data_IF_597965029905
#
_entry.id   IF_597965029905
#
_cell.length_a   1.000
_cell.length_b   1.000
_cell.length_c   1.000
_cell.angle_alpha   90.00
_cell.angle_beta   90.00
_cell.angle_gamma   90.00
#
_symmetry.space_group_name_H-M   'P 1'
#
loop_
_entity.id
_entity.type
_entity.pdbx_description
1 polymer ?
2 water ?
#
# COMPACT_ATOMS: atom_id res chain seq x y z
N UNK A 1 0.85 16.53 23.03
CA UNK A 1 0.74 15.04 23.02
C UNK A 1 2.05 14.37 22.66
N UNK A 2 2.52 13.46 23.51
CA UNK A 2 3.78 12.77 23.26
C UNK A 2 3.64 11.58 22.36
N UNK A 3 4.11 11.78 21.12
CA UNK A 3 4.07 10.77 20.08
C UNK A 3 5.48 10.32 19.67
N UNK A 4 5.69 9.01 19.68
CA UNK A 4 6.97 8.48 19.28
C UNK A 4 6.85 7.91 17.87
N UNK A 5 7.89 8.08 17.08
CA UNK A 5 7.88 7.55 15.72
C UNK A 5 8.92 6.44 15.72
N UNK A 6 8.60 5.30 15.14
CA UNK A 6 9.56 4.21 15.11
C UNK A 6 9.70 3.69 13.70
N UNK A 7 10.92 3.36 13.28
CA UNK A 7 11.12 2.87 11.93
C UNK A 7 10.95 4.00 10.95
N UNK A 8 11.13 5.21 11.45
CA UNK A 8 11.00 6.42 10.66
C UNK A 8 12.07 6.68 9.61
N UNK A 9 13.20 6.00 9.73
CA UNK A 9 14.27 6.19 8.76
C UNK A 9 14.11 5.20 7.60
N UNK A 10 13.26 4.19 7.80
CA UNK A 10 12.99 3.18 6.79
C UNK A 10 12.44 3.78 5.51
N UNK A 11 12.03 2.94 4.56
CA UNK A 11 11.51 3.45 3.32
C UNK A 11 10.14 4.04 3.53
N UNK A 12 9.25 3.27 4.16
CA UNK A 12 7.91 3.80 4.44
C UNK A 12 8.08 4.90 5.48
N UNK A 13 8.83 4.61 6.54
CA UNK A 13 9.05 5.58 7.58
C UNK A 13 9.38 6.94 6.99
N UNK A 14 10.12 6.96 5.88
CA UNK A 14 10.54 8.21 5.23
C UNK A 14 9.42 8.96 4.53
N UNK A 15 8.59 8.24 3.78
CA UNK A 15 7.48 8.87 3.10
C UNK A 15 6.62 9.43 4.22
N UNK A 16 6.47 8.66 5.29
CA UNK A 16 5.68 9.09 6.43
C UNK A 16 6.10 10.46 6.92
N UNK A 17 7.41 10.67 7.09
CA UNK A 17 7.90 11.95 7.56
C UNK A 17 7.68 13.04 6.53
N UNK A 18 8.09 12.79 5.30
CA UNK A 18 7.93 13.79 4.26
C UNK A 18 6.53 14.39 4.33
N UNK A 19 5.53 13.51 4.39
CA UNK A 19 4.13 13.91 4.44
C UNK A 19 3.73 14.61 5.73
N UNK A 20 4.28 14.16 6.86
CA UNK A 20 3.97 14.79 8.13
C UNK A 20 4.50 16.19 8.11
N UNK A 21 5.63 16.37 7.45
CA UNK A 21 6.21 17.68 7.35
C UNK A 21 5.29 18.53 6.47
N UNK A 22 4.85 17.97 5.36
CA UNK A 22 3.99 18.69 4.45
C UNK A 22 2.64 19.07 5.06
N UNK A 23 2.08 18.22 5.90
CA UNK A 23 0.79 18.53 6.48
C UNK A 23 0.94 19.22 7.82
N UNK A 24 2.18 19.51 8.20
CA UNK A 24 2.46 20.21 9.45
C UNK A 24 2.01 19.39 10.65
N UNK A 25 1.92 18.08 10.49
CA UNK A 25 1.50 17.21 11.58
C UNK A 25 2.36 17.47 12.82
N UNK A 26 3.63 17.82 12.61
CA UNK A 26 4.56 18.05 13.72
C UNK A 26 4.24 19.30 14.58
N UNK A 27 3.15 19.99 14.26
CA UNK A 27 2.74 21.22 14.96
C UNK A 27 1.65 20.98 16.01
N UNK A 28 1.24 19.73 16.17
CA UNK A 28 0.17 19.45 17.11
C UNK A 28 0.61 18.36 18.05
N UNK A 29 1.88 17.99 17.97
CA UNK A 29 2.40 16.92 18.79
C UNK A 29 3.83 17.12 19.24
N UNK A 30 4.14 16.59 20.41
CA UNK A 30 5.50 16.64 20.97
C UNK A 30 6.13 15.34 20.44
N UNK A 31 6.96 15.43 19.39
CA UNK A 31 7.59 14.24 18.82
C UNK A 31 8.77 13.68 19.58
N UNK A 32 8.88 12.37 19.55
CA UNK A 32 9.98 11.64 20.19
C UNK A 32 10.34 10.57 19.17
N UNK A 33 11.58 10.59 18.71
CA UNK A 33 12.02 9.64 17.71
C UNK A 33 12.72 8.40 18.25
N UNK A 34 12.47 7.26 17.61
CA UNK A 34 13.05 6.01 18.06
C UNK A 34 13.92 5.24 17.07
N UNK A 35 15.04 4.75 17.60
CA UNK A 35 16.02 3.98 16.84
C UNK A 35 16.46 2.75 17.65
N UNK A 36 17.18 1.86 16.99
CA UNK A 36 17.65 0.63 17.61
C UNK A 36 19.17 0.53 17.49
N UNK A 37 19.73 1.41 16.66
CA UNK A 37 21.14 1.40 16.36
C UNK A 37 22.11 2.37 17.06
N UNK A 38 21.65 3.55 17.48
CA UNK A 38 22.57 4.46 18.18
C UNK A 38 21.92 5.52 19.03
N UNK A 39 21.21 5.05 20.05
CA UNK A 39 20.52 5.92 20.99
C UNK A 39 21.40 7.07 21.46
N UNK A 40 20.77 8.13 21.96
CA UNK A 40 21.52 9.26 22.45
C UNK A 40 21.89 10.31 21.41
N UNK A 41 22.21 9.86 20.21
CA UNK A 41 22.57 10.81 19.17
C UNK A 41 21.40 11.75 19.00
N UNK A 42 21.65 12.97 18.51
CA UNK A 42 20.59 13.96 18.28
C UNK A 42 19.47 13.33 17.47
N UNK A 43 18.26 13.90 17.53
CA UNK A 43 17.13 13.38 16.77
C UNK A 43 16.93 14.24 15.51
N UNK A 44 16.18 13.74 14.52
CA UNK A 44 16.02 14.59 13.35
C UNK A 44 15.21 15.82 13.68
N UNK A 45 15.38 16.87 12.89
CA UNK A 45 14.62 18.09 13.09
C UNK A 45 13.98 18.37 11.75
N UNK A 46 12.69 18.11 11.65
CA UNK A 46 12.00 18.35 10.40
C UNK A 46 11.52 19.81 10.38
N UNK A 47 11.41 20.36 11.57
CA UNK A 47 10.99 21.74 11.75
C UNK A 47 11.34 22.12 13.18
N UNK A 48 10.88 21.28 14.11
CA UNK A 48 11.14 21.52 15.52
C UNK A 48 12.20 20.57 16.07
N UNK A 49 12.78 21.01 17.19
CA UNK A 49 13.81 20.30 17.93
C UNK A 49 13.10 19.15 18.66
N UNK A 50 13.58 17.91 18.53
CA UNK A 50 12.92 16.80 19.21
C UNK A 50 13.86 16.03 20.12
N UNK A 51 14.88 16.73 20.62
CA UNK A 51 15.84 16.11 21.52
C UNK A 51 16.78 15.09 20.91
N UNK A 52 16.91 13.95 21.58
CA UNK A 52 17.79 12.88 21.13
C UNK A 52 16.95 11.69 20.69
N UNK A 53 17.60 10.64 20.23
CA UNK A 53 16.93 9.42 19.81
C UNK A 53 16.78 8.58 21.06
N UNK A 54 15.68 7.83 21.12
CA UNK A 54 15.40 6.98 22.27
C UNK A 54 15.44 5.52 21.88
N UNK A 55 15.63 4.67 22.87
CA UNK A 55 15.72 3.23 22.67
C UNK A 55 14.37 2.59 22.29
N UNK A 56 14.18 2.33 21.00
CA UNK A 56 12.96 1.72 20.49
C UNK A 56 12.58 0.37 21.11
N UNK A 57 13.47 -0.18 21.90
CA UNK A 57 13.21 -1.47 22.54
C UNK A 57 12.97 -1.33 24.02
N UNK A 58 13.07 -0.09 24.50
CA UNK A 58 12.87 0.24 25.90
C UNK A 58 11.38 0.38 26.26
N UNK A 59 10.79 -0.69 26.78
CA UNK A 59 9.37 -0.65 27.13
C UNK A 59 9.11 0.53 28.05
N UNK A 60 10.01 0.75 29.00
CA UNK A 60 9.86 1.86 29.94
C UNK A 60 9.89 3.21 29.28
N UNK A 61 10.68 3.34 28.22
CA UNK A 61 10.78 4.62 27.52
C UNK A 61 9.50 4.95 26.78
N UNK A 62 8.90 3.92 26.18
CA UNK A 62 7.67 4.06 25.39
C UNK A 62 6.44 4.36 26.26
N UNK A 63 6.39 3.74 27.44
CA UNK A 63 5.27 3.93 28.38
C UNK A 63 4.90 5.39 28.64
N UNK A 64 5.84 6.28 28.37
CA UNK A 64 5.64 7.70 28.62
C UNK A 64 5.13 8.43 27.39
N UNK A 65 4.79 7.67 26.36
CA UNK A 65 4.27 8.23 25.10
C UNK A 65 2.78 7.97 25.02
N UNK A 66 2.02 8.92 24.46
CA UNK A 66 0.58 8.76 24.30
C UNK A 66 0.39 8.00 23.01
N UNK A 67 1.25 8.33 22.04
CA UNK A 67 1.17 7.74 20.71
C UNK A 67 2.48 7.20 20.17
N UNK A 68 2.34 6.13 19.37
CA UNK A 68 3.45 5.45 18.70
C UNK A 68 3.08 5.15 17.25
N UNK A 69 3.78 5.77 16.30
CA UNK A 69 3.58 5.48 14.89
C UNK A 69 4.85 4.78 14.46
N UNK A 70 4.73 3.48 14.25
CA UNK A 70 5.88 2.68 13.86
C UNK A 70 5.73 2.14 12.44
N UNK A 71 6.80 2.27 11.66
CA UNK A 71 6.86 1.76 10.30
C UNK A 71 8.00 0.78 10.37
N UNK A 72 8.32 0.36 11.59
CA UNK A 72 9.43 -0.56 11.81
C UNK A 72 9.16 -2.01 11.41
N UNK A 73 7.94 -2.31 10.98
CA UNK A 73 7.67 -3.67 10.54
C UNK A 73 7.29 -4.69 11.60
N UNK A 74 6.79 -5.81 11.11
CA UNK A 74 6.33 -6.89 11.96
C UNK A 74 7.25 -7.44 13.03
N UNK A 75 8.44 -7.91 12.66
CA UNK A 75 9.38 -8.48 13.63
C UNK A 75 9.54 -7.63 14.90
N UNK A 76 9.36 -6.31 14.74
CA UNK A 76 9.45 -5.34 15.83
C UNK A 76 8.18 -5.33 16.67
N UNK A 77 7.06 -5.15 15.98
CA UNK A 77 5.75 -5.10 16.60
C UNK A 77 5.49 -6.37 17.44
N UNK A 78 5.81 -7.53 16.90
CA UNK A 78 5.62 -8.83 17.59
C UNK A 78 6.22 -8.93 18.99
N UNK A 79 7.34 -8.26 19.20
CA UNK A 79 8.02 -8.30 20.47
C UNK A 79 7.60 -7.13 21.36
N UNK A 80 7.74 -5.92 20.84
CA UNK A 80 7.42 -4.71 21.58
C UNK A 80 5.96 -4.39 21.79
N UNK A 81 5.09 -4.70 20.84
CA UNK A 81 3.68 -4.39 21.05
C UNK A 81 3.14 -5.12 22.27
N UNK A 82 3.33 -6.44 22.32
CA UNK A 82 2.86 -7.23 23.47
C UNK A 82 3.45 -6.67 24.75
N UNK A 83 4.78 -6.72 24.85
CA UNK A 83 5.48 -6.21 26.03
C UNK A 83 4.90 -4.89 26.50
N UNK A 84 4.57 -4.01 25.55
CA UNK A 84 4.03 -2.73 25.93
C UNK A 84 2.62 -2.81 26.53
N UNK A 85 1.74 -3.60 25.93
CA UNK A 85 0.37 -3.68 26.47
C UNK A 85 0.34 -4.26 27.89
N UNK A 86 0.84 -5.48 28.04
CA UNK A 86 0.87 -6.17 29.34
C UNK A 86 1.56 -5.35 30.44
N UNK A 87 2.39 -4.39 30.05
CA UNK A 87 3.07 -3.53 31.01
C UNK A 87 2.12 -2.37 31.33
N UNK A 88 0.84 -2.58 31.02
CA UNK A 88 -0.19 -1.60 31.29
C UNK A 88 -0.28 -0.36 30.41
N UNK A 89 0.32 -0.38 29.23
CA UNK A 89 0.25 0.79 28.36
C UNK A 89 -1.12 0.81 27.70
N UNK A 90 -1.80 1.94 27.84
CA UNK A 90 -3.14 2.10 27.28
C UNK A 90 -3.10 3.11 26.12
N UNK A 91 -1.89 3.54 25.77
CA UNK A 91 -1.73 4.51 24.71
C UNK A 91 -2.02 4.02 23.31
N UNK A 92 -2.05 4.95 22.36
CA UNK A 92 -2.33 4.63 20.96
C UNK A 92 -1.14 4.08 20.17
N UNK A 93 -1.38 2.94 19.52
CA UNK A 93 -0.38 2.27 18.72
C UNK A 93 -0.80 2.32 17.25
N UNK A 94 -0.11 3.16 16.47
CA UNK A 94 -0.35 3.35 15.03
C UNK A 94 0.72 2.59 14.24
N UNK A 95 0.35 1.41 13.77
CA UNK A 95 1.29 0.56 13.07
C UNK A 95 1.03 0.42 11.57
N UNK A 96 2.10 0.14 10.83
CA UNK A 96 2.05 -0.02 9.39
C UNK A 96 2.14 -1.51 9.07
N UNK A 97 2.88 -2.24 9.90
CA UNK A 97 3.05 -3.66 9.70
C UNK A 97 1.73 -4.45 9.83
N UNK A 98 1.67 -5.56 9.11
CA UNK A 98 0.50 -6.44 9.06
C UNK A 98 0.20 -7.22 10.33
N UNK A 99 1.18 -7.26 11.22
CA UNK A 99 1.07 -8.00 12.48
C UNK A 99 -0.31 -8.04 13.15
N UNK A 100 -0.80 -6.88 13.55
CA UNK A 100 -2.07 -6.80 14.27
C UNK A 100 -3.30 -6.57 13.41
N UNK A 101 -3.14 -6.51 12.10
CA UNK A 101 -4.26 -6.25 11.19
C UNK A 101 -5.48 -7.13 11.47
N UNK A 102 -5.26 -8.42 11.71
CA UNK A 102 -6.38 -9.33 11.93
C UNK A 102 -6.71 -9.63 13.37
N UNK A 103 -6.18 -8.82 14.27
CA UNK A 103 -6.46 -9.00 15.68
C UNK A 103 -7.77 -8.34 15.95
N UNK A 104 -8.49 -8.92 16.89
CA UNK A 104 -9.78 -8.40 17.30
C UNK A 104 -9.64 -6.97 17.87
N UNK A 105 -8.69 -6.78 18.77
CA UNK A 105 -8.49 -5.48 19.40
C UNK A 105 -7.93 -4.38 18.48
N UNK A 106 -7.80 -4.66 17.17
CA UNK A 106 -7.23 -3.67 16.25
C UNK A 106 -8.14 -3.27 15.09
N UNK A 107 -8.17 -1.97 14.79
CA UNK A 107 -8.99 -1.40 13.72
C UNK A 107 -8.14 -1.03 12.50
N UNK A 108 -8.44 -1.62 11.34
CA UNK A 108 -7.69 -1.29 10.12
C UNK A 108 -8.15 0.07 9.60
N UNK A 109 -7.24 1.04 9.60
CA UNK A 109 -7.54 2.40 9.18
C UNK A 109 -7.48 2.76 7.68
N UNK A 110 -8.52 3.43 7.22
CA UNK A 110 -8.67 3.90 5.83
C UNK A 110 -9.86 4.85 5.80
N UNK A 111 -9.88 5.75 6.79
CA UNK A 111 -10.94 6.73 6.97
C UNK A 111 -11.73 7.18 5.75
N UNK A 112 -11.06 7.64 4.70
CA UNK A 112 -11.84 8.07 3.54
C UNK A 112 -12.99 7.11 3.31
N UNK A 113 -12.67 5.84 3.57
CA UNK A 113 -13.59 4.73 3.40
C UNK A 113 -14.35 4.37 4.67
N UNK A 114 -13.61 4.20 5.78
CA UNK A 114 -14.25 3.80 7.02
C UNK A 114 -14.12 4.75 8.22
N UNK A 115 -14.24 6.06 7.99
CA UNK A 115 -14.15 7.02 9.09
C UNK A 115 -15.09 6.58 10.23
N UNK A 116 -16.29 6.14 9.88
CA UNK A 116 -17.28 5.68 10.85
C UNK A 116 -16.70 4.68 11.85
N UNK A 117 -16.32 3.53 11.32
CA UNK A 117 -15.75 2.43 12.10
C UNK A 117 -14.60 2.86 13.01
N UNK A 118 -13.90 3.91 12.61
CA UNK A 118 -12.76 4.41 13.37
C UNK A 118 -13.16 5.15 14.63
N UNK A 119 -14.08 6.10 14.47
CA UNK A 119 -14.60 6.94 15.54
C UNK A 119 -15.29 6.15 16.65
N UNK A 120 -16.00 5.11 16.24
CA UNK A 120 -16.68 4.25 17.21
C UNK A 120 -15.56 3.73 18.11
N UNK A 121 -14.59 3.05 17.49
CA UNK A 121 -13.45 2.51 18.24
C UNK A 121 -12.72 3.52 19.09
N UNK A 122 -12.51 4.72 18.57
CA UNK A 122 -11.82 5.78 19.29
C UNK A 122 -12.43 6.01 20.67
N UNK A 123 -13.73 6.28 20.71
CA UNK A 123 -14.45 6.55 21.95
C UNK A 123 -14.66 5.31 22.83
N UNK A 124 -14.64 4.15 22.20
CA UNK A 124 -14.85 2.87 22.87
C UNK A 124 -13.58 2.05 23.01
N UNK A 125 -12.59 2.63 23.66
CA UNK A 125 -11.33 1.93 23.86
C UNK A 125 -10.44 2.01 22.64
N UNK A 126 -10.31 0.87 21.95
CA UNK A 126 -9.49 0.70 20.74
C UNK A 126 -8.29 1.66 20.72
N UNK A 127 -7.10 1.11 20.94
CA UNK A 127 -5.86 1.89 20.99
C UNK A 127 -4.85 1.41 19.96
N UNK A 128 -5.23 0.35 19.26
CA UNK A 128 -4.37 -0.24 18.25
C UNK A 128 -4.93 -0.12 16.83
N UNK A 129 -4.33 0.76 16.04
CA UNK A 129 -4.74 0.97 14.65
C UNK A 129 -3.66 0.59 13.66
N UNK A 130 -4.03 -0.27 12.72
CA UNK A 130 -3.12 -0.75 11.71
C UNK A 130 -3.53 -0.34 10.33
N UNK A 131 -2.54 -0.07 9.48
CA UNK A 131 -2.84 0.31 8.12
C UNK A 131 -3.12 -0.95 7.32
N UNK A 132 -3.78 -0.80 6.19
CA UNK A 132 -4.09 -1.97 5.39
C UNK A 132 -3.09 -2.28 4.31
N UNK A 133 -3.18 -3.52 3.84
CA UNK A 133 -2.31 -4.02 2.78
C UNK A 133 -2.34 -3.10 1.58
N UNK A 134 -1.15 -2.77 1.08
CA UNK A 134 -1.00 -1.90 -0.07
C UNK A 134 -2.06 -2.10 -1.17
N UNK A 135 -2.32 -3.33 -1.57
CA UNK A 135 -3.29 -3.58 -2.66
C UNK A 135 -4.74 -3.26 -2.31
N UNK A 136 -5.17 -3.72 -1.15
CA UNK A 136 -6.54 -3.52 -0.74
C UNK A 136 -6.95 -2.05 -0.61
N UNK A 137 -6.20 -1.28 0.16
CA UNK A 137 -6.56 0.12 0.38
C UNK A 137 -6.56 0.99 -0.86
N UNK A 138 -5.76 0.63 -1.85
CA UNK A 138 -5.76 1.42 -3.08
C UNK A 138 -7.00 1.04 -3.85
N UNK A 139 -7.34 -0.24 -3.78
CA UNK A 139 -8.52 -0.78 -4.45
C UNK A 139 -9.76 -0.07 -3.93
N UNK A 140 -9.86 0.00 -2.60
CA UNK A 140 -11.00 0.65 -1.94
C UNK A 140 -11.01 2.14 -2.18
N UNK A 141 -9.84 2.76 -2.27
CA UNK A 141 -9.80 4.19 -2.51
C UNK A 141 -10.36 4.51 -3.90
N UNK A 142 -10.54 3.48 -4.72
CA UNK A 142 -11.09 3.67 -6.05
C UNK A 142 -12.54 3.22 -6.13
N UNK A 143 -12.81 2.02 -5.60
CA UNK A 143 -14.15 1.50 -5.64
C UNK A 143 -14.92 1.81 -4.37
N UNK A 144 -14.48 2.84 -3.68
CA UNK A 144 -15.14 3.23 -2.44
C UNK A 144 -16.63 3.48 -2.61
N UNK A 145 -16.99 4.16 -3.69
CA UNK A 145 -18.39 4.45 -3.92
C UNK A 145 -19.23 3.19 -3.90
N UNK A 146 -18.95 2.27 -4.82
CA UNK A 146 -19.71 1.04 -4.90
C UNK A 146 -19.77 0.25 -3.58
N UNK A 147 -18.61 -0.10 -3.03
CA UNK A 147 -18.56 -0.87 -1.81
C UNK A 147 -19.32 -0.35 -0.62
N UNK A 148 -19.10 0.92 -0.29
CA UNK A 148 -19.77 1.51 0.86
C UNK A 148 -21.26 1.33 0.79
N UNK A 149 -21.77 1.12 -0.42
CA UNK A 149 -23.20 0.92 -0.65
C UNK A 149 -23.54 -0.54 -0.89
N UNK A 150 -22.68 -1.44 -0.44
CA UNK A 150 -22.95 -2.86 -0.62
C UNK A 150 -23.46 -3.23 -2.00
N UNK A 151 -23.21 -2.35 -2.98
CA UNK A 151 -23.62 -2.59 -4.35
C UNK A 151 -22.88 -3.75 -5.03
N UNK A 152 -21.75 -4.16 -4.46
CA UNK A 152 -20.97 -5.24 -5.06
C UNK A 152 -21.31 -6.63 -4.58
N UNK A 153 -21.57 -7.53 -5.53
CA UNK A 153 -21.87 -8.90 -5.21
C UNK A 153 -20.51 -9.59 -5.00
N UNK A 154 -19.65 -9.50 -6.00
CA UNK A 154 -18.30 -10.07 -5.89
C UNK A 154 -17.33 -9.39 -6.86
N UNK A 155 -16.04 -9.46 -6.57
CA UNK A 155 -15.02 -8.85 -7.41
C UNK A 155 -13.83 -9.79 -7.62
N UNK A 156 -13.33 -9.80 -8.86
CA UNK A 156 -12.19 -10.61 -9.28
C UNK A 156 -11.04 -9.63 -9.55
N UNK A 157 -9.90 -9.80 -8.87
CA UNK A 157 -8.76 -8.89 -9.05
C UNK A 157 -7.47 -9.51 -9.56
N UNK A 158 -6.97 -8.97 -10.67
CA UNK A 158 -5.71 -9.42 -11.26
C UNK A 158 -4.83 -8.18 -11.14
N UNK A 159 -3.81 -8.28 -10.30
CA UNK A 159 -2.96 -7.14 -10.06
C UNK A 159 -1.64 -7.06 -10.79
N UNK A 160 -1.10 -5.84 -10.79
CA UNK A 160 0.17 -5.47 -11.39
C UNK A 160 0.89 -4.72 -10.27
N UNK A 161 1.51 -5.47 -9.37
CA UNK A 161 2.17 -4.85 -8.24
C UNK A 161 3.60 -4.40 -8.44
N UNK A 162 3.87 -3.21 -7.94
CA UNK A 162 5.18 -2.57 -8.02
C UNK A 162 6.19 -3.30 -7.13
N UNK A 163 7.48 -3.06 -7.38
CA UNK A 163 8.51 -3.71 -6.60
C UNK A 163 8.61 -3.09 -5.21
N UNK A 164 8.24 -1.81 -5.11
CA UNK A 164 8.34 -1.10 -3.84
C UNK A 164 7.65 -1.91 -2.76
N UNK A 165 6.60 -2.60 -3.15
CA UNK A 165 5.86 -3.41 -2.22
C UNK A 165 6.76 -4.38 -1.48
N UNK A 166 7.71 -5.01 -2.20
CA UNK A 166 8.63 -5.99 -1.62
C UNK A 166 9.70 -5.38 -0.70
N UNK A 167 10.04 -4.12 -0.93
CA UNK A 167 11.03 -3.52 -0.08
C UNK A 167 11.93 -2.65 -0.93
N UNK A 168 12.69 -1.80 -0.26
CA UNK A 168 13.60 -0.91 -0.95
C UNK A 168 14.63 -1.68 -1.78
N UNK A 169 15.15 -2.77 -1.21
CA UNK A 169 16.14 -3.58 -1.89
C UNK A 169 15.66 -4.10 -3.24
N UNK A 170 14.39 -4.48 -3.31
CA UNK A 170 13.83 -5.01 -4.53
C UNK A 170 13.71 -3.94 -5.62
N UNK A 171 13.45 -2.71 -5.24
CA UNK A 171 13.35 -1.63 -6.22
C UNK A 171 14.71 -1.47 -6.85
N UNK A 172 15.74 -1.54 -6.02
CA UNK A 172 17.09 -1.42 -6.49
C UNK A 172 17.38 -2.55 -7.47
N UNK A 173 17.01 -3.77 -7.09
CA UNK A 173 17.27 -4.90 -7.98
C UNK A 173 16.58 -4.70 -9.34
N UNK A 174 15.35 -4.21 -9.29
CA UNK A 174 14.58 -3.97 -10.51
C UNK A 174 15.32 -3.05 -11.49
N UNK A 175 15.88 -1.97 -10.97
CA UNK A 175 16.60 -1.03 -11.81
C UNK A 175 17.96 -1.51 -12.18
N UNK A 176 18.54 -2.35 -11.35
CA UNK A 176 19.83 -2.90 -11.69
C UNK A 176 19.59 -3.85 -12.87
N UNK A 177 18.58 -4.70 -12.75
CA UNK A 177 18.20 -5.66 -13.80
C UNK A 177 17.95 -4.92 -15.10
N UNK A 178 17.21 -3.82 -15.03
CA UNK A 178 16.95 -3.05 -16.24
C UNK A 178 18.28 -2.61 -16.82
N UNK A 179 19.20 -2.21 -15.94
CA UNK A 179 20.51 -1.79 -16.38
C UNK A 179 21.24 -2.95 -17.05
N UNK A 180 21.37 -4.05 -16.33
CA UNK A 180 22.03 -5.23 -16.86
C UNK A 180 21.48 -5.69 -18.21
N UNK A 181 20.19 -5.47 -18.47
CA UNK A 181 19.60 -5.87 -19.75
C UNK A 181 19.96 -4.92 -20.89
N UNK A 182 20.12 -3.64 -20.59
CA UNK A 182 20.47 -2.69 -21.64
C UNK A 182 21.93 -2.95 -21.98
N UNK A 183 22.75 -3.11 -20.94
CA UNK A 183 24.19 -3.36 -21.06
C UNK A 183 24.52 -4.48 -21.98
N UNK A 184 23.66 -5.48 -22.00
CA UNK A 184 23.86 -6.64 -22.86
C UNK A 184 23.68 -6.36 -24.36
N UNK A 185 22.82 -5.42 -24.71
CA UNK A 185 22.58 -5.10 -26.13
C UNK A 185 22.63 -3.61 -26.41
N UNK A 186 23.41 -2.92 -25.58
CA UNK A 186 23.60 -1.47 -25.65
C UNK A 186 23.98 -0.95 -27.04
N UNK A 187 25.09 -1.46 -27.55
CA UNK A 187 25.61 -1.09 -28.85
C UNK A 187 24.67 -1.48 -29.99
N UNK A 188 24.23 -2.73 -30.04
CA UNK A 188 23.32 -3.19 -31.09
C UNK A 188 22.12 -2.27 -31.26
N UNK A 189 21.61 -1.72 -30.16
CA UNK A 189 20.46 -0.81 -30.22
C UNK A 189 20.84 0.49 -30.97
N UNK A 190 22.07 0.95 -30.72
CA UNK A 190 22.65 2.15 -31.35
C UNK A 190 22.56 2.04 -32.87
N UNK A 191 23.05 0.91 -33.39
CA UNK A 191 23.00 0.62 -34.83
C UNK A 191 21.54 0.35 -35.14
N UNK A 192 20.85 1.36 -35.67
CA UNK A 192 19.44 1.23 -36.00
C UNK A 192 19.14 0.10 -36.97
N UNK A 193 20.15 -0.63 -37.39
CA UNK A 193 19.89 -1.70 -38.34
C UNK A 193 20.28 -3.08 -37.86
N UNK A 194 20.64 -3.22 -36.60
CA UNK A 194 21.00 -4.54 -36.09
C UNK A 194 19.87 -5.57 -36.26
N UNK A 195 20.12 -6.81 -35.86
CA UNK A 195 19.12 -7.87 -35.96
C UNK A 195 18.22 -7.86 -34.73
N UNK A 196 16.96 -7.52 -34.92
CA UNK A 196 16.01 -7.47 -33.80
C UNK A 196 15.99 -8.78 -33.00
N UNK A 197 15.91 -9.90 -33.69
CA UNK A 197 15.87 -11.18 -33.00
C UNK A 197 17.19 -11.48 -32.33
N UNK A 198 18.28 -10.84 -32.76
CA UNK A 198 19.54 -11.12 -32.12
C UNK A 198 19.58 -10.35 -30.81
N UNK A 199 19.02 -9.14 -30.83
CA UNK A 199 18.93 -8.31 -29.65
C UNK A 199 18.16 -9.08 -28.59
N UNK A 200 17.07 -9.68 -29.03
CA UNK A 200 16.21 -10.47 -28.17
C UNK A 200 16.96 -11.62 -27.53
N UNK A 201 17.54 -12.45 -28.41
CA UNK A 201 18.30 -13.63 -28.00
C UNK A 201 19.21 -13.35 -26.82
N UNK A 202 20.01 -12.29 -26.96
CA UNK A 202 20.96 -11.91 -25.93
C UNK A 202 20.22 -11.53 -24.66
N UNK A 203 19.27 -10.63 -24.80
CA UNK A 203 18.47 -10.17 -23.68
C UNK A 203 17.98 -11.37 -22.89
N UNK A 204 17.49 -12.37 -23.61
CA UNK A 204 17.00 -13.57 -22.94
C UNK A 204 18.11 -14.33 -22.21
N UNK A 205 19.24 -14.53 -22.88
CA UNK A 205 20.37 -15.26 -22.27
C UNK A 205 20.78 -14.55 -20.98
N UNK A 206 20.90 -13.24 -21.08
CA UNK A 206 21.29 -12.39 -19.97
C UNK A 206 20.40 -12.60 -18.75
N UNK A 207 19.11 -12.34 -18.90
CA UNK A 207 18.18 -12.51 -17.80
C UNK A 207 18.33 -13.91 -17.27
N UNK A 208 18.71 -14.82 -18.17
CA UNK A 208 18.90 -16.22 -17.85
C UNK A 208 20.26 -16.53 -17.19
N UNK A 209 21.30 -15.79 -17.53
CA UNK A 209 22.61 -16.04 -16.94
C UNK A 209 22.55 -15.88 -15.44
N UNK A 210 23.06 -16.88 -14.71
CA UNK A 210 23.05 -16.83 -13.25
C UNK A 210 23.55 -15.52 -12.65
N UNK A 211 24.39 -14.83 -13.43
CA UNK A 211 24.96 -13.57 -13.06
C UNK A 211 23.91 -12.47 -13.12
N UNK A 212 22.66 -12.86 -13.39
CA UNK A 212 21.60 -11.87 -13.43
C UNK A 212 21.25 -11.64 -11.95
N UNK A 213 21.27 -10.36 -11.51
CA UNK A 213 20.97 -9.90 -10.15
C UNK A 213 19.62 -10.31 -9.63
N UNK A 214 19.53 -11.49 -9.04
CA UNK A 214 18.25 -11.97 -8.56
C UNK A 214 18.36 -12.43 -7.12
N UNK A 215 19.11 -11.68 -6.32
CA UNK A 215 19.28 -12.07 -4.94
C UNK A 215 18.05 -11.75 -4.10
N UNK A 216 17.32 -10.71 -4.50
CA UNK A 216 16.14 -10.30 -3.76
C UNK A 216 14.81 -10.87 -4.25
N UNK A 217 14.72 -11.11 -5.55
CA UNK A 217 13.50 -11.65 -6.15
C UNK A 217 13.53 -13.15 -6.41
N UNK A 218 14.73 -13.70 -6.60
CA UNK A 218 14.88 -15.11 -6.88
C UNK A 218 14.90 -15.41 -8.37
N UNK A 219 14.09 -14.66 -9.11
CA UNK A 219 14.00 -14.80 -10.56
C UNK A 219 13.95 -13.39 -11.14
N UNK A 220 14.10 -13.26 -12.45
CA UNK A 220 14.06 -11.93 -13.06
C UNK A 220 12.68 -11.29 -12.94
N UNK A 221 12.67 -9.99 -12.71
CA UNK A 221 11.42 -9.23 -12.61
C UNK A 221 11.36 -8.33 -13.83
N UNK A 222 12.45 -7.65 -14.11
CA UNK A 222 12.52 -6.76 -15.27
C UNK A 222 12.42 -7.60 -16.54
N UNK A 223 11.46 -7.30 -17.40
CA UNK A 223 11.30 -8.06 -18.63
C UNK A 223 10.53 -9.35 -18.42
N UNK A 224 9.91 -9.46 -17.27
CA UNK A 224 9.16 -10.64 -16.92
C UNK A 224 8.14 -10.21 -15.87
N UNK A 225 7.61 -11.19 -15.14
CA UNK A 225 6.64 -10.94 -14.07
C UNK A 225 6.65 -12.18 -13.19
N UNK A 226 6.14 -12.04 -11.97
CA UNK A 226 6.12 -13.19 -11.07
C UNK A 226 4.71 -13.36 -10.52
N UNK A 227 3.97 -14.34 -11.05
CA UNK A 227 2.59 -14.69 -10.68
C UNK A 227 2.41 -15.28 -9.29
N UNK A 228 3.18 -14.78 -8.33
CA UNK A 228 3.08 -15.26 -6.97
C UNK A 228 3.75 -14.24 -6.05
N UNK A 229 3.00 -13.77 -5.05
CA UNK A 229 3.50 -12.81 -4.07
C UNK A 229 3.18 -13.35 -2.68
N UNK A 230 4.20 -13.49 -1.83
CA UNK A 230 4.03 -13.99 -0.46
C UNK A 230 3.86 -15.52 -0.41
N UNK A 231 3.76 -16.02 0.82
CA UNK A 231 3.61 -17.46 1.09
C UNK A 231 2.34 -18.14 0.58
N UNK A 232 2.44 -19.43 0.28
CA UNK A 232 1.31 -20.20 -0.21
C UNK A 232 0.44 -20.56 0.96
N UNK A 233 -0.87 -20.57 0.73
CA UNK A 233 -1.82 -20.89 1.78
C UNK A 233 -2.47 -22.25 1.55
N UNK A 234 -3.34 -22.73 2.48
CA UNK A 234 -4.02 -24.00 2.49
C UNK A 234 -4.77 -24.20 1.20
N UNK A 235 -5.69 -23.28 0.90
CA UNK A 235 -6.41 -23.38 -0.37
C UNK A 235 -5.38 -22.96 -1.41
N UNK A 236 -5.81 -22.46 -2.57
CA UNK A 236 -4.80 -22.10 -3.56
C UNK A 236 -4.20 -20.70 -3.55
N UNK A 237 -4.76 -19.82 -2.74
CA UNK A 237 -4.31 -18.45 -2.67
C UNK A 237 -2.94 -18.28 -2.04
N UNK A 238 -2.38 -17.10 -2.23
CA UNK A 238 -1.10 -16.71 -1.65
C UNK A 238 -1.55 -15.76 -0.53
N UNK A 239 -0.73 -15.50 0.48
CA UNK A 239 -1.22 -14.62 1.52
C UNK A 239 -1.56 -13.25 0.95
N UNK A 240 -0.98 -12.88 -0.18
CA UNK A 240 -1.27 -11.59 -0.79
C UNK A 240 -2.68 -11.59 -1.37
N UNK A 241 -2.99 -12.65 -2.13
CA UNK A 241 -4.31 -12.82 -2.76
C UNK A 241 -5.38 -13.08 -1.69
N UNK A 242 -4.93 -13.37 -0.49
CA UNK A 242 -5.82 -13.64 0.64
C UNK A 242 -6.16 -12.36 1.44
N UNK A 243 -5.13 -11.58 1.80
CA UNK A 243 -5.32 -10.34 2.55
C UNK A 243 -6.47 -9.53 1.92
N UNK A 244 -6.72 -9.81 0.64
CA UNK A 244 -7.77 -9.14 -0.16
C UNK A 244 -9.12 -9.20 0.50
N UNK A 245 -9.67 -10.42 0.56
CA UNK A 245 -10.98 -10.61 1.17
C UNK A 245 -11.00 -10.21 2.63
N UNK A 246 -10.39 -11.05 3.49
CA UNK A 246 -10.34 -10.81 4.93
C UNK A 246 -10.17 -9.35 5.33
N UNK A 247 -9.13 -8.70 4.83
CA UNK A 247 -8.91 -7.30 5.17
C UNK A 247 -9.94 -6.36 4.60
N UNK A 248 -10.32 -6.55 3.35
CA UNK A 248 -11.29 -5.67 2.72
C UNK A 248 -12.60 -5.60 3.53
N UNK A 249 -13.14 -6.76 3.89
CA UNK A 249 -14.38 -6.83 4.65
C UNK A 249 -14.23 -6.25 6.03
N UNK A 250 -13.12 -6.57 6.68
CA UNK A 250 -12.92 -6.02 8.00
C UNK A 250 -13.19 -4.51 7.97
N UNK A 251 -12.58 -3.82 7.00
CA UNK A 251 -12.77 -2.38 6.87
C UNK A 251 -14.23 -2.08 6.66
N UNK A 252 -14.79 -2.74 5.65
CA UNK A 252 -16.19 -2.56 5.28
C UNK A 252 -17.09 -3.05 6.40
N UNK A 253 -16.47 -3.58 7.44
CA UNK A 253 -17.22 -4.08 8.57
C UNK A 253 -18.37 -4.96 8.12
N UNK A 254 -18.04 -6.14 7.60
CA UNK A 254 -19.04 -7.11 7.16
C UNK A 254 -18.43 -8.48 7.01
N UNK A 255 -18.03 -9.04 8.16
CA UNK A 255 -17.36 -10.33 8.21
C UNK A 255 -18.26 -11.57 8.19
N UNK A 256 -19.45 -11.47 8.79
CA UNK A 256 -20.41 -12.58 8.87
C UNK A 256 -21.30 -12.59 7.64
N UNK A 257 -21.08 -11.56 6.82
CA UNK A 257 -21.78 -11.31 5.55
C UNK A 257 -20.73 -10.59 4.67
N UNK A 258 -19.69 -11.30 4.23
CA UNK A 258 -18.60 -10.74 3.41
C UNK A 258 -18.64 -10.86 1.89
N UNK A 259 -18.31 -9.76 1.21
CA UNK A 259 -18.26 -9.73 -0.24
C UNK A 259 -17.12 -10.62 -0.70
N UNK A 260 -17.39 -11.54 -1.63
CA UNK A 260 -16.35 -12.45 -2.15
C UNK A 260 -15.32 -11.72 -3.00
N UNK A 261 -14.04 -11.93 -2.70
CA UNK A 261 -12.98 -11.28 -3.45
C UNK A 261 -11.76 -12.19 -3.61
N UNK A 262 -11.42 -12.46 -4.86
CA UNK A 262 -10.29 -13.33 -5.15
C UNK A 262 -9.70 -12.96 -6.53
N UNK A 263 -8.43 -13.31 -6.73
CA UNK A 263 -7.76 -13.01 -7.96
C UNK A 263 -6.29 -13.36 -7.85
N UNK A 264 -5.53 -13.03 -8.88
CA UNK A 264 -4.10 -13.33 -8.89
C UNK A 264 -3.30 -12.09 -8.69
N UNK A 265 -2.40 -12.13 -7.70
CA UNK A 265 -1.51 -11.01 -7.39
C UNK A 265 -0.16 -11.22 -8.07
N UNK A 266 0.14 -10.38 -9.06
CA UNK A 266 1.38 -10.53 -9.80
C UNK A 266 2.28 -9.33 -9.66
N UNK A 267 3.57 -9.63 -9.59
CA UNK A 267 4.56 -8.59 -9.48
C UNK A 267 5.05 -8.28 -10.88
N UNK A 268 5.08 -6.99 -11.21
CA UNK A 268 5.58 -6.57 -12.48
C UNK A 268 6.63 -5.53 -12.15
N UNK A 269 7.50 -5.25 -13.11
CA UNK A 269 8.57 -4.31 -12.87
C UNK A 269 8.20 -2.86 -12.87
N UNK A 270 7.43 -2.43 -11.88
CA UNK A 270 7.03 -1.03 -11.76
C UNK A 270 7.72 -0.59 -10.47
N UNK A 271 7.93 0.71 -10.29
CA UNK A 271 8.63 1.15 -9.08
C UNK A 271 7.84 1.15 -7.76
N UNK A 272 6.78 1.95 -7.68
CA UNK A 272 6.02 2.02 -6.44
C UNK A 272 4.51 2.21 -6.60
N UNK A 273 3.96 1.85 -7.76
CA UNK A 273 2.51 1.97 -7.97
C UNK A 273 1.86 0.64 -8.27
N UNK A 274 0.85 0.26 -7.50
CA UNK A 274 0.16 -0.99 -7.80
C UNK A 274 -0.95 -0.68 -8.77
N UNK A 275 -1.23 -1.62 -9.67
CA UNK A 275 -2.29 -1.46 -10.64
C UNK A 275 -3.20 -2.69 -10.60
N UNK A 276 -4.51 -2.48 -10.78
CA UNK A 276 -5.47 -3.57 -10.71
C UNK A 276 -6.51 -3.58 -11.83
N UNK A 277 -6.79 -4.79 -12.30
CA UNK A 277 -7.78 -4.99 -13.36
C UNK A 277 -8.92 -5.79 -12.70
N UNK A 278 -9.99 -5.09 -12.33
CA UNK A 278 -11.12 -5.72 -11.66
C UNK A 278 -12.36 -6.09 -12.47
N UNK A 279 -12.84 -7.30 -12.20
CA UNK A 279 -14.07 -7.81 -12.81
C UNK A 279 -15.04 -7.60 -11.66
N UNK A 280 -15.70 -6.45 -11.66
CA UNK A 280 -16.66 -6.08 -10.63
C UNK A 280 -18.08 -6.55 -10.92
N UNK A 281 -18.59 -7.49 -10.13
CA UNK A 281 -19.94 -8.03 -10.29
C UNK A 281 -20.95 -7.29 -9.42
N UNK A 282 -21.68 -6.35 -10.01
CA UNK A 282 -22.66 -5.59 -9.25
C UNK A 282 -23.97 -6.41 -9.07
N UNK A 283 -24.84 -5.97 -8.17
CA UNK A 283 -26.08 -6.70 -7.92
C UNK A 283 -27.27 -6.28 -8.76
N UNK A 284 -27.35 -4.98 -9.06
CA UNK A 284 -28.44 -4.41 -9.85
C UNK A 284 -27.90 -3.65 -11.07
N UNK A 285 -28.27 -4.06 -12.28
CA UNK A 285 -27.82 -3.34 -13.46
C UNK A 285 -27.95 -1.83 -13.23
N UNK A 286 -26.84 -1.15 -12.96
CA UNK A 286 -26.86 0.30 -12.73
C UNK A 286 -26.28 1.02 -13.93
N UNK A 287 -26.86 2.17 -14.30
CA UNK A 287 -26.30 2.88 -15.45
C UNK A 287 -24.86 3.29 -15.15
N UNK A 288 -23.98 3.11 -16.14
CA UNK A 288 -22.56 3.46 -16.02
C UNK A 288 -22.45 4.95 -15.67
N UNK A 289 -23.42 5.69 -16.19
CA UNK A 289 -23.55 7.11 -15.97
C UNK A 289 -23.52 7.39 -14.46
N UNK A 290 -24.20 6.53 -13.72
CA UNK A 290 -24.32 6.60 -12.26
C UNK A 290 -23.19 5.93 -11.48
N UNK A 291 -22.57 4.90 -12.07
CA UNK A 291 -21.45 4.23 -11.41
C UNK A 291 -20.33 5.23 -11.28
N UNK A 292 -20.14 6.05 -12.32
CA UNK A 292 -19.11 7.05 -12.33
C UNK A 292 -19.27 8.06 -11.20
N UNK A 293 -20.51 8.53 -10.99
CA UNK A 293 -20.78 9.49 -9.94
C UNK A 293 -20.53 8.91 -8.55
N UNK A 294 -21.11 7.75 -8.27
CA UNK A 294 -20.95 7.09 -6.97
C UNK A 294 -19.47 6.99 -6.64
N UNK A 295 -18.71 6.56 -7.65
CA UNK A 295 -17.25 6.37 -7.62
C UNK A 295 -16.52 7.69 -7.42
N UNK A 296 -16.67 8.57 -8.40
CA UNK A 296 -16.05 9.88 -8.41
C UNK A 296 -16.28 10.65 -7.14
N UNK A 297 -17.46 10.47 -6.55
CA UNK A 297 -17.85 11.19 -5.33
C UNK A 297 -17.36 10.62 -4.02
N UNK A 298 -16.96 9.35 -4.00
CA UNK A 298 -16.55 8.76 -2.73
C UNK A 298 -15.47 9.53 -1.96
N UNK A 299 -14.42 10.01 -2.61
CA UNK A 299 -13.40 10.77 -1.88
C UNK A 299 -12.63 11.73 -2.79
N UNK A 300 -11.86 12.64 -2.19
CA UNK A 300 -11.10 13.63 -2.96
C UNK A 300 -9.87 13.17 -3.75
N UNK A 301 -9.50 11.89 -3.66
CA UNK A 301 -8.33 11.42 -4.38
C UNK A 301 -8.65 10.55 -5.57
N UNK A 302 -9.74 9.81 -5.49
CA UNK A 302 -10.09 9.00 -6.62
C UNK A 302 -10.45 9.92 -7.79
N UNK A 303 -9.88 9.61 -8.94
CA UNK A 303 -10.09 10.39 -10.15
C UNK A 303 -10.52 9.46 -11.28
N UNK A 304 -11.71 9.71 -11.81
CA UNK A 304 -12.23 8.90 -12.90
C UNK A 304 -11.61 9.38 -14.20
N UNK A 305 -11.11 8.42 -14.98
CA UNK A 305 -10.47 8.70 -16.25
C UNK A 305 -11.28 8.24 -17.46
N UNK A 306 -11.85 9.19 -18.19
CA UNK A 306 -12.67 8.96 -19.37
C UNK A 306 -12.18 7.76 -20.17
N UNK A 307 -13.08 6.83 -20.47
CA UNK A 307 -12.70 5.63 -21.22
C UNK A 307 -12.36 5.94 -22.66
N UNK A 308 -11.42 6.85 -22.83
CA UNK A 308 -10.98 7.25 -24.13
C UNK A 308 -9.51 6.84 -24.21
N UNK A 309 -9.10 6.30 -25.34
CA UNK A 309 -7.74 5.83 -25.57
C UNK A 309 -6.62 6.78 -25.13
N UNK A 310 -6.34 7.79 -25.93
CA UNK A 310 -5.26 8.71 -25.64
C UNK A 310 -5.09 9.20 -24.22
N UNK A 311 -6.15 9.75 -23.63
CA UNK A 311 -6.06 10.26 -22.26
C UNK A 311 -5.81 9.18 -21.20
N UNK A 312 -6.37 7.99 -21.43
CA UNK A 312 -6.19 6.88 -20.51
C UNK A 312 -4.70 6.56 -20.48
N UNK A 313 -4.06 6.72 -21.63
CA UNK A 313 -2.63 6.44 -21.79
C UNK A 313 -1.76 7.40 -21.00
N UNK A 314 -2.19 8.65 -20.93
CA UNK A 314 -1.44 9.65 -20.18
C UNK A 314 -1.73 9.51 -18.70
N UNK A 315 -3.03 9.45 -18.41
CA UNK A 315 -3.56 9.39 -17.05
C UNK A 315 -3.57 8.11 -16.21
N UNK A 316 -3.93 6.95 -16.77
CA UNK A 316 -4.00 5.73 -15.95
C UNK A 316 -2.79 4.82 -16.05
N UNK A 317 -1.64 5.31 -15.57
CA UNK A 317 -0.43 4.50 -15.63
C UNK A 317 0.48 4.77 -14.45
N UNK A 318 1.29 3.78 -14.06
CA UNK A 318 2.20 3.95 -12.93
C UNK A 318 3.01 5.22 -13.18
N UNK A 319 3.32 5.46 -14.43
CA UNK A 319 4.08 6.62 -14.84
C UNK A 319 3.48 7.91 -14.30
N UNK A 320 2.22 8.17 -14.61
CA UNK A 320 1.58 9.39 -14.16
C UNK A 320 1.35 9.49 -12.65
N UNK A 321 0.89 8.40 -12.05
CA UNK A 321 0.56 8.37 -10.64
C UNK A 321 1.67 8.36 -9.61
N UNK A 322 2.74 7.64 -9.91
CA UNK A 322 3.85 7.51 -8.98
C UNK A 322 4.23 8.82 -8.28
N UNK A 323 4.22 8.77 -6.96
CA UNK A 323 4.58 9.94 -6.18
C UNK A 323 3.39 10.78 -5.75
N UNK A 324 2.28 10.68 -6.49
CA UNK A 324 1.07 11.44 -6.16
C UNK A 324 0.09 10.63 -5.31
N UNK A 325 -0.76 11.35 -4.60
CA UNK A 325 -1.78 10.75 -3.75
C UNK A 325 -3.05 10.57 -4.56
N UNK A 326 -2.98 10.88 -5.86
CA UNK A 326 -4.13 10.74 -6.76
C UNK A 326 -4.37 9.26 -6.98
N UNK A 327 -5.65 8.86 -7.09
CA UNK A 327 -5.99 7.45 -7.30
C UNK A 327 -6.90 7.25 -8.52
N UNK A 328 -6.31 7.32 -9.73
CA UNK A 328 -7.06 7.15 -10.97
C UNK A 328 -7.71 5.79 -11.14
N UNK A 329 -8.87 5.79 -11.78
CA UNK A 329 -9.62 4.58 -12.07
C UNK A 329 -10.35 4.82 -13.38
N UNK A 330 -10.17 3.92 -14.33
CA UNK A 330 -10.79 4.13 -15.61
C UNK A 330 -11.09 2.83 -16.29
N UNK A 331 -11.28 2.90 -17.60
CA UNK A 331 -11.65 1.74 -18.41
C UNK A 331 -12.98 1.25 -17.85
N UNK A 332 -13.76 2.19 -17.33
CA UNK A 332 -15.08 1.90 -16.75
C UNK A 332 -16.10 1.66 -17.86
N UNK A 333 -16.56 0.42 -17.95
CA UNK A 333 -17.55 0.01 -18.95
C UNK A 333 -18.24 -1.28 -18.53
N UNK A 334 -19.46 -1.49 -19.00
CA UNK A 334 -20.15 -2.73 -18.70
C UNK A 334 -19.46 -3.76 -19.58
N UNK A 335 -19.47 -5.02 -19.13
CA UNK A 335 -18.79 -6.09 -19.86
C UNK A 335 -19.62 -7.05 -20.73
N UNK A 336 -18.92 -7.80 -21.58
CA UNK A 336 -19.54 -8.78 -22.46
C UNK A 336 -20.46 -9.75 -21.74
N UNK A 337 -20.51 -9.67 -20.42
CA UNK A 337 -21.34 -10.60 -19.67
C UNK A 337 -22.42 -9.92 -18.81
N UNK A 338 -23.30 -9.16 -19.43
CA UNK A 338 -24.36 -8.56 -18.64
C UNK A 338 -24.04 -7.18 -18.14
N UNK A 339 -25.08 -6.38 -17.92
CA UNK A 339 -24.90 -5.01 -17.46
C UNK A 339 -24.65 -4.90 -15.98
N UNK A 340 -24.53 -6.03 -15.30
CA UNK A 340 -24.22 -6.04 -13.85
C UNK A 340 -22.77 -6.57 -13.67
N UNK A 341 -22.04 -6.50 -14.78
CA UNK A 341 -20.63 -6.87 -14.92
C UNK A 341 -19.89 -5.58 -15.28
N UNK A 342 -19.19 -4.98 -14.33
CA UNK A 342 -18.49 -3.73 -14.58
C UNK A 342 -16.97 -3.88 -14.61
N UNK A 343 -16.35 -3.45 -15.72
CA UNK A 343 -14.90 -3.54 -15.82
C UNK A 343 -14.27 -2.26 -15.26
N UNK A 344 -13.09 -2.40 -14.65
CA UNK A 344 -12.41 -1.25 -14.07
C UNK A 344 -10.94 -1.53 -13.90
N UNK A 345 -10.11 -0.53 -14.21
CA UNK A 345 -8.65 -0.64 -14.09
C UNK A 345 -8.20 0.56 -13.28
N UNK A 346 -7.48 0.31 -12.18
CA UNK A 346 -7.03 1.41 -11.32
C UNK A 346 -5.53 1.39 -11.01
N UNK A 347 -4.95 2.57 -10.83
CA UNK A 347 -3.52 2.68 -10.54
C UNK A 347 -3.42 3.44 -9.23
N UNK A 348 -2.47 3.07 -8.36
CA UNK A 348 -2.31 3.78 -7.10
C UNK A 348 -0.93 3.69 -6.45
N UNK A 349 -0.43 4.80 -5.92
CA UNK A 349 0.89 4.77 -5.29
C UNK A 349 0.81 3.95 -4.05
N UNK A 350 1.67 2.95 -3.95
CA UNK A 350 1.64 2.07 -2.81
C UNK A 350 2.32 2.56 -1.55
N UNK A 351 3.19 3.56 -1.69
CA UNK A 351 3.87 4.08 -0.51
C UNK A 351 3.03 5.11 0.23
N UNK A 352 2.12 5.77 -0.50
CA UNK A 352 1.26 6.78 0.11
C UNK A 352 -0.04 6.20 0.67
N UNK A 353 -1.02 5.98 -0.19
CA UNK A 353 -2.25 5.43 0.29
C UNK A 353 -2.10 3.97 0.68
N UNK A 354 -1.23 3.26 -0.04
CA UNK A 354 -1.05 1.84 0.26
C UNK A 354 -0.17 1.54 1.46
N UNK A 355 0.18 2.58 2.21
CA UNK A 355 1.04 2.37 3.36
C UNK A 355 1.20 3.51 4.38
N UNK A 356 1.81 4.61 3.97
CA UNK A 356 2.03 5.68 4.92
C UNK A 356 0.88 6.64 5.22
N UNK A 357 0.23 7.18 4.18
CA UNK A 357 -0.85 8.16 4.39
C UNK A 357 -1.87 7.80 5.46
N UNK A 358 -2.45 6.60 5.38
CA UNK A 358 -3.43 6.29 6.41
C UNK A 358 -2.92 6.59 7.84
N UNK A 359 -1.70 6.18 8.14
CA UNK A 359 -1.10 6.41 9.47
C UNK A 359 -1.16 7.86 9.95
N UNK A 360 -0.55 8.78 9.20
CA UNK A 360 -0.56 10.17 9.61
C UNK A 360 -1.98 10.71 9.72
N UNK A 361 -2.85 10.34 8.78
CA UNK A 361 -4.24 10.83 8.83
C UNK A 361 -4.89 10.36 10.12
N UNK A 362 -4.74 9.09 10.43
CA UNK A 362 -5.30 8.54 11.64
C UNK A 362 -4.91 9.35 12.86
N UNK A 363 -3.67 9.80 12.91
CA UNK A 363 -3.18 10.60 14.02
C UNK A 363 -4.02 11.88 14.09
N UNK A 364 -4.02 12.66 13.01
CA UNK A 364 -4.78 13.91 12.95
C UNK A 364 -6.23 13.69 13.44
N UNK A 365 -6.78 12.51 13.17
CA UNK A 365 -8.13 12.19 13.59
C UNK A 365 -8.16 12.09 15.11
N UNK A 366 -7.49 11.07 15.61
CA UNK A 366 -7.40 10.82 17.04
C UNK A 366 -7.10 12.11 17.78
N UNK A 367 -6.56 13.09 17.07
CA UNK A 367 -6.26 14.36 17.68
C UNK A 367 -7.52 15.22 17.72
N UNK A 368 -8.19 15.36 16.58
CA UNK A 368 -9.41 16.16 16.51
C UNK A 368 -10.46 15.72 17.54
N UNK A 369 -10.10 14.75 18.38
CA UNK A 369 -10.99 14.25 19.43
C UNK A 369 -10.41 14.45 20.85
#
# INVERSE_FOLDING_TARGET
MRVGLVGWRGMVGSVLMQRMVEERDFDLIEPVFFSTSQIGVPAPNFGKDAGMLHDAFDIESLKQLDAVITCQGGSYTEKVYPALRQAGWKGYWIDAASTLRMDKEAIITLDPVNLKQILHGIHHGTKTFVGGNCTVSLMLMALGGLYERGLVEWMSAMTYQAASGAGAQNMRELISQMGVINDAVSSELANPASSILDIDKKVAETMRSGSFPTDNFGVPLAGSLIPWIDVKRDNGQSKEEWKAGVEANKILGLQDSPVPIDGTCVRIGAMRCHSQALTIKLKQNIPLDEIEEMIATHNDWVKVIPNERDITARELTPAKVTGTLSVPVGRLRKMAMGDDFLNAFTVGDQLLWGAAEPLRRTLRIILAEK
#
